data_IF_246808804144
#
_entry.id   IF_246808804144
#
_cell.length_a   1.000
_cell.length_b   1.000
_cell.length_c   1.000
_cell.angle_alpha   90.00
_cell.angle_beta   90.00
_cell.angle_gamma   90.00
#
_symmetry.space_group_name_H-M   'P 1'
#
loop_
_entity.id
_entity.type
_entity.pdbx_description
1 polymer ?
#
# COMPACT_ATOMS: atom_id res chain seq x y z
N UNK A 1 -16.01 -8.38 5.59
CA UNK A 1 -15.63 -7.28 6.19
C UNK A 1 -14.79 -6.48 4.78
N UNK A 2 -15.01 -5.25 4.61
CA UNK A 2 -14.40 -4.93 3.09
C UNK A 2 -12.61 -4.19 3.81
N UNK A 3 -11.95 -4.78 3.20
CA UNK A 3 -10.64 -3.83 3.86
C UNK A 3 -10.62 -2.08 3.63
N UNK A 4 -11.41 -1.75 3.08
CA UNK A 4 -11.38 -0.54 2.56
C UNK A 4 -12.08 0.45 3.58
N UNK A 5 -13.45 -1.01 4.44
CA UNK A 5 -14.19 0.27 5.44
C UNK A 5 -13.37 0.27 6.56
N UNK A 6 -12.18 -0.45 7.08
CA UNK A 6 -11.37 -0.88 8.58
C UNK A 6 -10.06 0.28 8.38
N UNK A 7 -9.33 0.33 6.55
CA UNK A 7 -8.45 0.77 6.28
C UNK A 7 -8.85 2.84 5.75
N UNK A 8 -7.89 3.37 6.42
CA UNK A 8 -8.81 4.86 6.33
C UNK A 8 -7.63 5.10 6.13
N UNK A 9 -7.62 6.44 5.18
CA UNK A 9 -6.17 7.43 4.72
C UNK A 9 -5.20 7.43 5.98
N UNK A 10 -5.87 8.08 6.86
CA UNK A 10 -4.96 8.26 8.16
C UNK A 10 -4.67 7.29 8.98
N UNK A 11 -5.08 5.94 8.68
CA UNK A 11 -4.38 4.40 8.67
C UNK A 11 -2.89 4.49 8.19
N UNK A 12 -3.17 5.02 6.19
CA UNK A 12 -2.17 4.89 5.27
C UNK A 12 -0.83 5.85 6.12
N UNK A 13 -1.59 6.91 5.95
CA UNK A 13 -0.66 7.92 6.40
C UNK A 13 0.01 7.69 8.22
N UNK A 14 -0.71 7.17 8.71
CA UNK A 14 0.28 6.86 10.14
C UNK A 14 1.05 5.81 9.80
N UNK A 15 0.62 4.68 8.86
CA UNK A 15 1.94 3.81 8.34
C UNK A 15 2.89 4.38 7.92
N UNK A 16 2.95 5.29 6.85
CA UNK A 16 3.83 5.93 5.80
C UNK A 16 5.04 6.62 6.81
N UNK A 17 3.83 7.36 8.42
CA UNK A 17 5.39 8.06 8.97
C UNK A 17 5.74 6.93 9.86
N UNK A 18 5.43 5.96 10.40
CA UNK A 18 6.15 4.89 10.83
C UNK A 18 7.26 4.00 10.54
N UNK A 19 6.69 4.21 9.34
CA UNK A 19 7.74 3.83 8.24
C UNK A 19 9.52 5.13 7.94
N UNK A 20 9.35 5.94 8.10
CA UNK A 20 9.81 6.96 7.90
C UNK A 20 10.52 7.47 6.08
N UNK A 21 8.96 7.02 5.86
CA UNK A 21 8.92 7.18 4.22
C UNK A 21 9.23 8.36 3.20
N UNK A 22 10.26 8.81 2.94
CA UNK A 22 10.49 9.96 2.03
C UNK A 22 9.72 10.65 1.66
N UNK A 23 9.72 12.03 1.76
CA UNK A 23 8.31 12.79 1.45
C UNK A 23 7.97 12.77 -0.29
N UNK A 24 9.27 12.58 -0.88
CA UNK A 24 9.28 12.32 -2.30
C UNK A 24 8.91 11.18 -2.85
N UNK A 25 8.74 9.56 -1.95
CA UNK A 25 8.17 8.81 -2.29
C UNK A 25 7.08 8.28 -1.53
N UNK A 26 6.35 9.20 -0.91
CA UNK A 26 4.71 9.04 -0.19
C UNK A 26 4.15 8.99 -1.51
N UNK A 27 3.92 9.47 -2.52
CA UNK A 27 2.60 9.92 -3.30
C UNK A 27 2.68 8.29 -4.26
N UNK A 28 3.84 7.60 -4.55
CA UNK A 28 4.24 6.69 -5.00
C UNK A 28 3.47 5.42 -4.06
N UNK A 29 3.81 5.34 -3.07
CA UNK A 29 3.12 4.44 -1.75
C UNK A 29 2.16 4.45 -1.43
N UNK A 30 1.53 5.85 -1.27
CA UNK A 30 -0.09 6.08 -1.30
C UNK A 30 -1.32 5.30 -2.62
N UNK A 31 -0.32 5.38 -3.33
CA UNK A 31 -0.94 4.78 -4.99
C UNK A 31 -1.14 3.32 -4.75
N UNK A 32 0.65 2.77 -4.69
CA UNK A 32 0.17 1.37 -4.60
C UNK A 32 -0.23 0.96 -3.50
N UNK A 33 -0.41 1.70 -2.26
CA UNK A 33 -1.30 1.43 -1.37
C UNK A 33 -2.97 1.17 -1.35
N UNK A 34 -3.45 2.31 -2.28
CA UNK A 34 -4.82 2.25 -2.74
C UNK A 34 -4.57 1.37 -3.76
N UNK A 35 -3.99 0.81 -4.83
CA UNK A 35 -3.90 -0.41 -5.51
C UNK A 35 -4.08 -1.82 -4.96
N UNK A 36 -3.74 -1.73 -3.77
CA UNK A 36 -3.60 -2.98 -3.22
C UNK A 36 -4.97 -3.49 -2.18
N UNK A 37 -5.04 -1.72 -1.69
CA UNK A 37 -6.97 -2.13 -0.93
C UNK A 37 -7.83 -2.40 -2.06
N UNK A 38 -7.36 -1.96 -3.80
CA UNK A 38 -8.57 -2.05 -4.72
C UNK A 38 -8.64 -3.75 -5.62
N UNK A 39 -7.70 -3.87 -4.91
CA UNK A 39 -6.79 -5.26 -5.78
C UNK A 39 -6.63 -6.64 -4.86
N UNK A 40 -7.40 -6.45 -3.63
CA UNK A 40 -6.50 -7.52 -2.33
C UNK A 40 -7.14 -8.53 -2.98
N UNK A 41 -8.13 -8.90 -3.38
CA UNK A 41 -8.76 -9.87 -3.95
C UNK A 41 -8.33 -10.22 -4.88
N UNK A 42 -7.55 -10.00 -5.92
CA UNK A 42 -6.32 -10.63 -7.08
C UNK A 42 -5.17 -9.93 -7.21
N UNK A 43 -4.33 -10.94 -6.59
CA UNK A 43 -2.84 -10.22 -6.89
C UNK A 43 -2.32 -10.27 -7.82
N UNK A 44 -2.81 -10.89 -8.62
CA UNK A 44 -2.29 -10.33 -10.02
C UNK A 44 -2.84 -9.26 -11.33
N UNK A 45 -3.72 -9.10 -10.70
CA UNK A 45 -4.35 -7.73 -11.25
C UNK A 45 -3.52 -6.33 -10.09
N UNK A 46 -3.41 -6.73 -9.08
CA UNK A 46 -2.85 -5.32 -8.36
C UNK A 46 -1.51 -5.59 -9.14
N UNK A 47 -0.32 -6.84 -9.30
CA UNK A 47 0.84 -6.83 -9.69
C UNK A 47 1.02 -5.57 -11.37
N UNK A 48 -0.05 -6.31 -11.97
CA UNK A 48 -0.22 -5.45 -12.79
C UNK A 48 -0.22 -4.25 -12.87
N UNK A 49 -1.22 -3.81 -12.23
CA UNK A 49 -1.49 -1.96 -11.98
C UNK A 49 -0.28 -1.12 -11.40
N UNK A 50 0.16 -1.94 -10.34
CA UNK A 50 1.68 -1.61 -9.95
C UNK A 50 2.24 -0.85 -10.44
N UNK A 51 2.64 -1.89 -11.78
CA UNK A 51 3.89 -1.87 -12.50
C UNK A 51 3.54 -0.75 -13.79
N UNK A 52 2.00 -0.97 -14.11
CA UNK A 52 1.77 0.56 -15.05
C UNK A 52 2.23 1.59 -14.60
N UNK A 53 1.46 2.04 -13.45
CA UNK A 53 1.35 2.71 -12.39
C UNK A 53 2.97 3.28 -12.42
N UNK A 54 4.46 2.38 -12.24
CA UNK A 54 5.36 3.42 -11.95
C UNK A 54 5.86 3.46 -13.63
N UNK A 55 5.24 2.86 -14.81
CA UNK A 55 5.25 3.43 -16.31
C UNK A 55 5.15 4.87 -16.66
N UNK A 56 3.70 4.61 -15.92
CA UNK A 56 2.85 5.79 -16.61
C UNK A 56 3.06 7.60 -15.99
N UNK A 57 3.98 7.22 -14.29
CA UNK A 57 3.92 8.37 -13.83
C UNK A 57 6.00 8.99 -13.95
N UNK A 58 6.27 7.94 -14.78
CA UNK A 58 7.64 7.98 -14.84
C UNK A 58 8.87 7.69 -13.67
N UNK A 59 8.09 6.94 -12.70
CA UNK A 59 8.95 6.37 -11.93
C UNK A 59 10.06 5.74 -11.59
N UNK A 60 11.13 6.10 -11.85
CA UNK A 60 12.29 5.24 -11.45
C UNK A 60 12.66 4.21 -10.77
N UNK A 61 13.25 3.53 -11.72
CA UNK A 61 13.06 1.44 -10.93
C UNK A 61 13.91 1.42 -9.53
N UNK A 62 14.46 2.02 -9.01
CA UNK A 62 15.21 2.48 -7.93
C UNK A 62 14.14 2.90 -7.06
N UNK A 63 13.40 4.21 -7.00
CA UNK A 63 12.27 4.63 -6.44
C UNK A 63 11.21 3.29 -6.39
N UNK A 64 11.02 2.77 -7.67
CA UNK A 64 9.60 1.82 -7.47
C UNK A 64 9.97 0.87 -6.55
N UNK A 65 11.54 0.03 -6.77
CA UNK A 65 11.64 -0.81 -5.79
C UNK A 65 11.53 -0.46 -4.42
N UNK A 66 12.33 0.36 -3.72
CA UNK A 66 12.36 0.95 -2.35
C UNK A 66 10.82 1.22 -2.43
N UNK A 67 10.02 1.67 -2.81
CA UNK A 67 8.84 1.83 -2.48
C UNK A 67 8.04 0.43 -1.97
N UNK A 68 8.46 -0.07 -3.44
CA UNK A 68 7.98 -1.85 -3.38
C UNK A 68 8.11 -2.55 -1.75
N UNK A 69 9.77 -2.42 -1.46
CA UNK A 69 10.18 -2.66 -0.26
C UNK A 69 9.69 -2.57 1.11
N UNK A 70 9.41 -1.16 0.84
CA UNK A 70 8.87 -0.39 2.34
C UNK A 70 6.80 -0.69 2.33
N UNK A 71 6.21 -1.27 1.18
CA UNK A 71 5.30 -1.74 0.73
C UNK A 71 5.09 -2.85 1.29
N UNK A 72 6.00 -3.61 1.38
CA UNK A 72 5.78 -5.22 1.89
C UNK A 72 5.76 -5.02 3.42
N UNK A 73 6.17 -4.33 4.16
CA UNK A 73 5.80 -4.10 5.44
C UNK A 73 4.47 -3.33 5.95
N UNK A 74 4.55 -2.35 5.30
CA UNK A 74 3.10 -1.73 4.84
C UNK A 74 2.11 -2.44 5.09
N UNK A 75 1.86 -3.72 3.90
CA UNK A 75 1.15 -4.70 3.93
C UNK A 75 0.84 -5.55 5.32
N UNK A 76 1.82 -6.13 5.59
CA UNK A 76 1.66 -6.90 6.67
C UNK A 76 0.94 -6.38 8.04
N UNK A 77 1.30 -4.75 8.14
CA UNK A 77 0.84 -3.91 8.94
C UNK A 77 -0.61 -4.02 8.95
N UNK A 78 -1.39 -3.53 7.77
CA UNK A 78 -2.41 -3.59 7.42
C UNK A 78 -3.16 -4.85 7.55
N UNK A 79 -2.72 -5.97 7.09
CA UNK A 79 -3.37 -7.54 6.98
C UNK A 79 -3.28 -7.60 8.99
N UNK A 80 -2.66 -7.51 9.68
CA UNK A 80 -2.86 -7.47 10.99
C UNK A 80 -3.66 -6.39 11.78
N UNK A 81 -4.11 -5.57 10.93
CA UNK A 81 -5.09 -4.50 11.53
C UNK A 81 -6.61 -4.91 11.35
N UNK A 82 -6.72 -5.78 9.96
CA UNK A 82 -7.74 -6.52 9.19
C UNK A 82 -8.09 -7.38 10.37
N UNK A 83 -7.49 -8.16 10.68
CA UNK A 83 -7.38 -9.76 11.33
C UNK A 83 -7.67 -9.45 12.83
N UNK A 84 -7.49 -8.04 13.38
CA UNK A 84 -7.40 -7.50 14.56
C UNK A 84 -9.19 -7.46 14.76
N UNK A 85 -9.24 -6.33 13.71
CA UNK A 85 -10.50 -5.68 13.47
C UNK A 85 -11.89 -7.21 13.58
N UNK A 86 -11.81 -7.78 12.46
CA UNK A 86 -12.45 -9.39 12.22
C UNK A 86 -12.85 -10.05 13.35
N UNK A 87 -11.80 -10.09 14.81
CA UNK A 87 -11.78 -10.79 15.51
C UNK A 87 -12.21 -10.11 16.75
N UNK A 88 -12.18 -8.92 17.25
CA UNK A 88 -13.17 -7.95 17.51
C UNK A 88 -14.34 -7.97 17.54
N UNK A 89 -15.08 -8.53 16.67
CA UNK A 89 -16.03 -8.55 16.31
C UNK A 89 -17.11 -9.55 16.11
#
# INVERSE_FOLDING_TARGET
MDLREIITADTVNGLLDKYKVPHDRKPVLVDIIALYLQYNDDPSEFGKRAREYTVIHGVDPATANAALSIFRNVRNDLQGIVKKAAQDS
#
